data_IF_096816795277
#
_entry.id   IF_096816795277
#
_cell.length_a   1.000
_cell.length_b   1.000
_cell.length_c   1.000
_cell.angle_alpha   90.00
_cell.angle_beta   90.00
_cell.angle_gamma   90.00
#
_symmetry.space_group_name_H-M   'P 1'
#
loop_
_entity.id
_entity.type
_entity.pdbx_description
1 polymer ?
#
# COMPACT_ATOMS: atom_id res chain seq x y z
N UNK A 1 0.66 -66.52 -2.41
CA UNK A 1 1.45 -64.94 -2.58
C UNK A 1 0.91 -64.59 -4.60
N UNK A 2 0.00 -63.49 -4.30
CA UNK A 2 -0.27 -63.05 -5.56
C UNK A 2 -0.91 -61.90 -5.52
N UNK A 3 -0.01 -61.00 -5.47
CA UNK A 3 -0.63 -59.15 -5.58
C UNK A 3 -1.35 -59.07 -6.62
N UNK A 4 -2.43 -57.36 -6.70
CA UNK A 4 -3.33 -57.35 -7.33
C UNK A 4 -4.11 -56.00 -6.78
N UNK A 5 -3.11 -54.63 -7.67
CA UNK A 5 -3.58 -53.75 -7.53
C UNK A 5 -4.59 -52.88 -6.94
N UNK A 6 -4.54 -51.74 -5.97
CA UNK A 6 -5.20 -50.45 -5.80
C UNK A 6 -5.45 -49.66 -6.71
N UNK A 7 -6.53 -49.04 -7.68
CA UNK A 7 -6.30 -48.15 -8.34
C UNK A 7 -6.60 -47.05 -7.40
N UNK A 8 -5.56 -46.74 -7.99
CA UNK A 8 -5.53 -44.83 -7.34
C UNK A 8 -6.50 -43.81 -7.85
N UNK A 9 -7.88 -43.59 -7.63
CA UNK A 9 -8.88 -42.46 -8.02
C UNK A 9 -8.23 -41.52 -7.82
N UNK A 10 -8.37 -40.59 -9.29
CA UNK A 10 -7.56 -39.29 -9.77
C UNK A 10 -8.69 -38.19 -9.27
N UNK A 11 -8.94 -37.67 -8.04
CA UNK A 11 -9.33 -36.39 -8.07
C UNK A 11 -9.33 -35.72 -8.90
N UNK A 12 -11.11 -35.30 -9.36
CA UNK A 12 -10.63 -34.17 -10.78
C UNK A 12 -10.18 -32.84 -9.81
N UNK A 13 -9.57 -32.05 -10.64
CA UNK A 13 -9.16 -30.44 -10.57
C UNK A 13 -10.10 -30.00 -9.62
N UNK A 14 -10.28 -29.56 -8.53
CA UNK A 14 -10.22 -28.76 -7.74
C UNK A 14 -10.77 -27.50 -8.18
N UNK A 15 -11.89 -26.42 -8.84
CA UNK A 15 -11.69 -25.34 -9.07
C UNK A 15 -11.18 -24.43 -8.05
N UNK A 16 -10.23 -23.39 -8.88
CA UNK A 16 -9.65 -22.71 -7.84
C UNK A 16 -10.93 -21.98 -7.56
N UNK A 17 -10.41 -21.33 -5.99
CA UNK A 17 -11.71 -20.84 -5.32
C UNK A 17 -11.36 -19.24 -5.82
N UNK A 18 -12.08 -18.89 -6.61
CA UNK A 18 -12.21 -17.51 -7.73
C UNK A 18 -12.66 -16.84 -5.84
N UNK A 19 -11.62 -16.05 -5.28
CA UNK A 19 -11.63 -15.05 -4.33
C UNK A 19 -13.19 -13.91 -4.65
N UNK A 20 -13.97 -14.09 -4.40
CA UNK A 20 -14.98 -12.94 -4.65
C UNK A 20 -14.36 -11.18 -4.88
N UNK A 21 -13.90 -11.21 -6.21
CA UNK A 21 -13.24 -9.93 -6.71
C UNK A 21 -14.90 -8.63 -6.36
N UNK A 22 -14.95 -8.20 -5.20
CA UNK A 22 -15.87 -6.66 -4.94
C UNK A 22 -15.00 -5.96 -4.81
N UNK A 23 -14.61 -4.97 -5.79
CA UNK A 23 -13.64 -3.86 -5.50
C UNK A 23 -14.93 -3.47 -4.55
N UNK A 24 -13.81 -2.61 -3.60
CA UNK A 24 -14.52 -2.25 -2.65
C UNK A 24 -15.63 -0.81 -2.41
N UNK A 25 -16.71 -0.69 -2.33
CA UNK A 25 -17.69 0.26 -3.42
C UNK A 25 -17.07 1.36 -2.36
N UNK A 26 -16.56 2.29 -3.20
CA UNK A 26 -15.92 3.41 -3.04
C UNK A 26 -16.21 4.44 -2.30
N UNK A 27 -15.55 4.76 -0.96
CA UNK A 27 -15.78 5.34 -0.05
C UNK A 27 -16.02 4.56 1.59
N UNK A 28 -15.75 3.57 1.63
CA UNK A 28 -15.47 2.51 2.55
C UNK A 28 -14.41 2.39 3.26
N UNK A 29 -13.72 2.99 4.44
CA UNK A 29 -12.40 2.28 5.47
C UNK A 29 -13.60 0.59 5.65
N UNK A 30 -12.71 -0.19 5.64
CA UNK A 30 -13.09 -1.47 6.08
C UNK A 30 -12.00 -1.49 7.33
N UNK A 31 -11.80 -1.92 8.42
CA UNK A 31 -11.32 -2.37 9.46
C UNK A 31 -11.28 -4.09 9.86
N UNK A 32 -10.30 -4.87 10.00
CA UNK A 32 -10.50 -6.07 10.46
C UNK A 32 -9.77 -6.44 11.04
N UNK A 33 -10.02 -7.07 12.56
CA UNK A 33 -8.90 -7.20 13.49
C UNK A 33 -8.54 -5.83 14.27
N UNK A 34 -7.57 -6.32 15.13
CA UNK A 34 -7.11 -5.53 15.74
C UNK A 34 -6.04 -4.71 15.04
N UNK A 35 -5.44 -3.06 15.28
CA UNK A 35 -4.85 -2.00 14.93
C UNK A 35 -4.47 -1.23 15.69
N UNK A 36 -3.25 -0.74 15.52
CA UNK A 36 -2.99 0.20 16.02
C UNK A 36 -3.90 2.16 15.86
N UNK A 37 -3.53 3.03 16.95
CA UNK A 37 -4.50 3.97 16.53
C UNK A 37 -3.52 4.57 15.51
N UNK A 38 -3.91 4.88 14.59
CA UNK A 38 -3.94 5.36 13.25
C UNK A 38 -4.18 6.72 12.99
N UNK A 39 -5.12 7.74 14.17
CA UNK A 39 -5.49 8.82 13.85
C UNK A 39 -4.79 10.12 13.22
N UNK A 40 -4.86 10.97 12.96
CA UNK A 40 -4.12 12.01 12.38
C UNK A 40 -4.31 12.21 10.45
N UNK A 41 -3.53 13.37 10.35
CA UNK A 41 -2.82 13.26 9.05
C UNK A 41 -1.10 12.28 9.00
N UNK A 42 -1.40 12.01 7.56
CA UNK A 42 0.06 11.16 7.60
C UNK A 42 0.64 11.44 6.30
N UNK A 43 1.85 11.45 6.06
CA UNK A 43 2.33 11.61 4.50
C UNK A 43 2.88 10.52 4.55
N UNK A 44 2.94 10.05 3.39
CA UNK A 44 3.89 8.62 3.03
C UNK A 44 4.53 8.57 2.05
N UNK A 45 5.83 8.24 2.19
CA UNK A 45 6.64 7.61 1.00
C UNK A 45 7.00 6.42 0.73
N UNK A 46 6.53 6.26 -0.37
CA UNK A 46 6.66 4.79 -0.98
C UNK A 46 7.95 4.36 -1.93
N UNK A 47 9.05 3.97 -1.98
CA UNK A 47 10.17 3.62 -2.47
C UNK A 47 9.86 1.84 -2.94
N UNK A 48 9.50 2.32 -4.63
CA UNK A 48 9.25 1.44 -5.20
C UNK A 48 11.31 0.90 -5.92
N UNK A 49 11.21 -0.59 -5.27
CA UNK A 49 12.57 -0.69 -6.05
C UNK A 49 12.29 -1.88 -7.67
N UNK A 50 13.01 -1.33 -8.39
CA UNK A 50 13.04 -2.12 -9.47
C UNK A 50 14.18 -2.66 -9.99
N UNK A 51 14.48 -3.96 -9.86
CA UNK A 51 15.82 -4.46 -10.29
C UNK A 51 15.78 -4.32 -11.98
N UNK A 52 16.83 -4.19 -12.06
CA UNK A 52 16.65 -4.44 -14.14
C UNK A 52 18.43 -5.10 -14.22
N UNK A 53 18.41 -4.88 -15.64
CA UNK A 53 20.06 -5.63 -16.02
C UNK A 53 21.35 -4.94 -15.14
N UNK A 54 20.98 -3.02 -15.83
CA UNK A 54 22.28 -2.09 -15.16
C UNK A 54 22.08 -2.23 -13.92
N UNK A 55 21.12 -2.32 -12.73
CA UNK A 55 21.48 -2.70 -11.69
C UNK A 55 20.18 -2.34 -10.83
N UNK A 56 20.01 -1.68 -9.46
CA UNK A 56 19.16 -1.19 -9.09
C UNK A 56 18.34 0.01 -8.95
N UNK A 57 16.90 0.31 -9.53
CA UNK A 57 16.32 1.63 -9.76
C UNK A 57 15.39 1.84 -8.79
N UNK A 58 15.26 3.09 -7.57
CA UNK A 58 14.53 3.36 -6.52
C UNK A 58 13.55 4.32 -7.30
N UNK A 59 12.54 4.33 -7.20
CA UNK A 59 11.64 5.94 -7.38
C UNK A 59 10.13 5.92 -6.33
N UNK A 60 10.41 6.77 -5.91
CA UNK A 60 10.07 7.49 -4.47
C UNK A 60 8.54 8.15 -5.13
N UNK A 61 7.34 7.46 -3.97
CA UNK A 61 5.99 7.82 -4.44
C UNK A 61 5.65 8.81 -2.86
N UNK A 62 4.56 9.55 -3.42
CA UNK A 62 3.92 10.64 -1.79
C UNK A 62 2.72 10.30 -2.66
N UNK A 63 2.13 9.76 -0.86
CA UNK A 63 0.43 10.24 -0.71
C UNK A 63 0.19 10.42 0.37
N UNK A 64 -0.98 11.47 0.67
CA UNK A 64 -1.42 12.23 1.75
C UNK A 64 -2.86 11.20 2.11
N UNK A 65 -2.58 10.76 3.41
CA UNK A 65 -3.46 10.65 3.76
C UNK A 65 -4.67 10.99 5.60
N UNK A 66 -5.31 11.83 5.93
CA UNK A 66 -5.86 11.23 6.78
C UNK A 66 -6.61 10.44 7.14
N UNK A 67 -6.47 10.18 8.85
CA UNK A 67 -7.10 9.07 8.82
C UNK A 67 -7.44 9.42 10.68
N UNK A 68 -9.37 9.47 10.64
CA UNK A 68 -10.14 9.67 11.62
C UNK A 68 -10.23 8.29 12.22
N UNK A 69 -11.43 8.51 13.62
CA UNK A 69 -11.69 7.62 14.33
C UNK A 69 -13.00 8.00 14.75
N UNK A 70 -13.84 7.02 14.17
CA UNK A 70 -15.09 7.15 14.82
C UNK A 70 -15.64 6.00 15.96
N UNK A 71 -16.34 6.08 17.10
CA UNK A 71 -16.40 4.83 17.69
C UNK A 71 -16.86 3.35 17.30
N UNK A 72 -16.37 3.09 16.15
CA UNK A 72 -16.78 1.99 15.79
C UNK A 72 -15.76 1.18 14.09
N UNK A 73 -15.16 2.46 13.87
CA UNK A 73 -14.11 1.99 12.91
C UNK A 73 -13.27 3.17 12.05
N UNK A 74 -12.54 3.18 11.83
CA UNK A 74 -11.61 3.63 11.27
C UNK A 74 -12.16 4.73 9.83
N UNK A 75 -11.38 5.59 9.59
CA UNK A 75 -11.68 6.61 8.08
C UNK A 75 -10.94 7.23 7.50
N UNK A 76 -10.10 6.59 6.86
CA UNK A 76 -9.68 7.30 5.92
C UNK A 76 -9.85 7.90 4.86
N UNK A 77 -9.33 8.76 4.29
CA UNK A 77 -9.44 9.35 2.88
C UNK A 77 -7.65 10.05 2.77
N UNK A 78 -8.03 10.22 1.47
CA UNK A 78 -6.84 10.28 0.47
C UNK A 78 -6.98 11.80 0.39
N UNK A 79 -6.08 12.33 -0.02
CA UNK A 79 -5.90 13.84 -0.79
C UNK A 79 -5.26 13.71 -1.74
N UNK A 80 -5.45 14.32 -2.92
CA UNK A 80 -4.53 15.24 -4.27
C UNK A 80 -4.12 16.63 -3.32
N UNK A 81 -2.30 16.76 -3.77
CA UNK A 81 -2.23 17.12 -2.65
C UNK A 81 -0.40 17.93 -3.96
N UNK A 82 -0.16 18.80 -3.91
CA UNK A 82 0.93 19.62 -4.85
C UNK A 82 2.42 19.17 -3.37
N UNK A 83 3.33 18.34 -3.61
CA UNK A 83 4.44 19.48 -3.05
C UNK A 83 5.22 20.50 -3.26
N UNK A 84 5.52 21.13 -2.20
CA UNK A 84 6.20 22.24 -2.18
C UNK A 84 7.56 21.94 -3.12
N UNK A 85 7.44 23.06 -3.94
CA UNK A 85 8.69 22.77 -4.76
C UNK A 85 9.95 22.29 -4.85
N UNK A 86 10.75 22.54 -3.49
CA UNK A 86 11.66 22.53 -3.02
C UNK A 86 11.55 21.04 -2.75
N UNK A 87 10.61 20.44 -2.14
CA UNK A 87 10.72 18.85 -1.47
C UNK A 87 10.35 17.79 -2.38
N UNK A 88 9.73 18.89 -3.83
CA UNK A 88 9.49 18.00 -4.95
C UNK A 88 10.65 18.02 -5.72
N UNK A 89 11.60 18.50 -5.51
CA UNK A 89 12.88 18.77 -6.60
C UNK A 89 14.00 17.95 -5.47
N UNK A 90 13.78 17.78 -4.41
CA UNK A 90 14.91 17.02 -3.48
C UNK A 90 14.38 15.51 -3.52
N UNK A 91 12.90 15.13 -4.24
CA UNK A 91 12.54 13.77 -4.26
C UNK A 91 13.05 13.51 -5.68
N UNK A 92 12.71 14.45 -6.54
CA UNK A 92 13.65 14.47 -8.06
C UNK A 92 14.95 13.62 -7.98
N UNK A 93 15.70 14.63 -7.30
CA UNK A 93 16.86 14.37 -7.04
C UNK A 93 17.40 12.88 -6.56
N UNK A 94 16.43 12.60 -5.62
CA UNK A 94 17.00 11.51 -4.92
C UNK A 94 16.20 10.23 -6.20
N UNK A 95 15.34 10.36 -6.89
CA UNK A 95 14.67 9.71 -8.15
C UNK A 95 15.97 9.24 -9.05
N UNK A 96 16.62 10.72 -9.40
CA UNK A 96 17.55 10.47 -10.48
C UNK A 96 18.71 9.95 -9.73
N UNK A 97 19.48 9.74 -8.64
CA UNK A 97 20.10 8.83 -8.07
C UNK A 97 19.95 7.61 -7.33
N UNK A 98 18.52 7.09 -7.73
CA UNK A 98 18.15 5.97 -7.46
C UNK A 98 18.19 5.85 -5.64
N UNK A 99 18.04 6.67 -4.89
CA UNK A 99 18.32 6.90 -3.56
C UNK A 99 16.51 6.97 -3.31
N UNK A 100 16.28 6.21 -1.67
CA UNK A 100 15.01 6.76 -1.00
C UNK A 100 15.68 7.79 -0.58
N UNK A 101 14.09 8.63 -0.79
CA UNK A 101 14.44 9.84 -0.24
C UNK A 101 13.49 9.84 1.23
N UNK A 102 14.11 10.52 2.12
CA UNK A 102 13.44 10.87 3.06
C UNK A 102 13.23 12.19 3.72
N UNK A 103 11.69 13.05 3.96
CA UNK A 103 11.86 14.10 4.56
C UNK A 103 12.33 14.26 5.80
N UNK A 104 13.08 15.54 6.22
CA UNK A 104 13.40 16.07 7.60
C UNK A 104 12.36 16.48 7.97
N UNK A 105 11.99 16.68 9.49
CA UNK A 105 11.05 17.00 10.60
C UNK A 105 10.97 18.57 10.03
N UNK A 106 11.88 19.35 9.43
CA UNK A 106 11.45 20.79 8.91
C UNK A 106 10.72 20.99 7.29
N UNK A 107 10.95 19.91 6.37
CA UNK A 107 10.06 19.54 5.22
C UNK A 107 8.91 19.06 5.83
N UNK A 108 8.96 18.22 6.68
CA UNK A 108 7.20 18.09 7.61
C UNK A 108 6.29 18.75 8.16
N UNK A 109 6.93 20.05 8.86
CA UNK A 109 6.55 20.63 9.23
C UNK A 109 6.32 22.12 8.35
N UNK A 110 7.05 22.10 7.01
CA UNK A 110 6.45 23.09 5.58
C UNK A 110 4.86 22.53 5.39
N UNK A 111 5.15 21.06 5.26
CA UNK A 111 4.25 20.28 4.12
C UNK A 111 2.55 20.69 5.24
N UNK A 112 2.85 20.49 6.96
CA UNK A 112 1.88 20.49 7.39
C UNK A 112 1.24 22.28 7.56
N UNK A 113 2.10 22.85 7.56
CA UNK A 113 1.64 24.18 7.34
C UNK A 113 0.78 25.20 5.76
N UNK A 114 1.63 23.78 5.01
CA UNK A 114 1.41 24.35 3.36
C UNK A 114 -0.25 23.47 3.59
N UNK A 115 -0.49 22.18 4.32
CA UNK A 115 -1.89 22.15 3.92
C UNK A 115 -3.03 22.72 4.96
N UNK A 116 -2.97 23.36 5.93
CA UNK A 116 -3.67 24.04 6.54
C UNK A 116 -3.88 24.99 5.85
N UNK A 117 -3.11 26.07 4.74
CA UNK A 117 -3.58 26.86 4.09
C UNK A 117 -4.23 26.22 2.63
N UNK A 118 -3.65 25.21 2.45
CA UNK A 118 -4.61 24.69 0.58
C UNK A 118 -4.27 23.06 1.03
N UNK A 119 -5.76 22.44 1.33
CA UNK A 119 -5.65 20.73 2.44
C UNK A 119 -5.92 19.92 1.00
N UNK A 120 -5.69 20.50 -0.03
CA UNK A 120 -5.95 19.79 -1.25
C UNK A 120 -7.75 19.32 -1.25
N UNK A 121 -7.59 18.14 -2.11
CA UNK A 121 -9.07 17.57 -2.56
C UNK A 121 -9.11 16.14 -2.42
N UNK A 122 -10.32 15.26 -1.73
CA UNK A 122 -10.20 14.10 -1.53
C UNK A 122 -10.03 13.50 -2.61
N UNK A 123 -9.93 12.30 -2.55
CA UNK A 123 -9.72 11.41 -4.07
C UNK A 123 -10.82 10.49 -3.66
N UNK A 124 -11.44 10.06 -4.70
CA UNK A 124 -12.27 8.56 -4.22
C UNK A 124 -11.15 7.50 -4.20
N UNK A 125 -11.13 6.59 -3.11
CA UNK A 125 -10.26 5.79 -3.07
C UNK A 125 -11.01 4.50 -2.22
N UNK A 126 -10.64 3.16 -2.02
CA UNK A 126 -11.13 2.10 -1.26
C UNK A 126 -10.25 1.97 -0.47
N UNK A 127 -10.67 1.67 1.02
CA UNK A 127 -9.43 1.64 1.79
C UNK A 127 -9.26 -0.09 3.05
N UNK A 128 -8.73 -0.11 3.36
CA UNK A 128 -8.71 -1.84 4.28
C UNK A 128 -7.61 -1.11 5.01
N UNK A 129 -7.81 -1.84 6.34
CA UNK A 129 -6.86 -1.60 7.81
C UNK A 129 -6.71 -3.48 8.02
N UNK A 130 -6.14 -4.17 8.55
CA UNK A 130 -5.96 -5.34 8.53
C UNK A 130 -5.50 -5.93 9.65
N UNK A 131 -5.76 -5.93 10.67
CA UNK A 131 -4.66 -6.45 11.99
C UNK A 131 -4.18 -7.55 11.88
N UNK A 132 -2.72 -7.82 12.61
CA UNK A 132 -1.94 -9.19 11.96
C UNK A 132 -3.12 -10.15 12.52
N UNK A 133 -3.94 -9.88 13.50
CA UNK A 133 -5.02 -11.10 13.85
C UNK A 133 -5.72 -11.93 12.90
N UNK A 134 -6.41 -10.85 11.68
CA UNK A 134 -7.05 -10.89 10.52
C UNK A 134 -6.11 -11.45 9.43
N UNK A 135 -4.90 -11.79 9.75
CA UNK A 135 -4.31 -12.21 8.29
C UNK A 135 -4.82 -13.28 7.58
N UNK A 136 -4.86 -13.58 6.33
CA UNK A 136 -5.49 -14.71 5.58
C UNK A 136 -3.59 -15.43 5.85
N UNK A 137 -3.78 -16.62 5.68
CA UNK A 137 -2.70 -17.83 5.15
C UNK A 137 -1.47 -17.54 4.43
N UNK A 138 -2.12 -16.64 3.43
CA UNK A 138 -1.03 -16.16 2.27
C UNK A 138 -0.25 -15.25 3.02
N UNK A 139 -0.89 -14.32 3.71
CA UNK A 139 -0.50 -12.74 3.99
C UNK A 139 0.90 -13.77 5.10
N UNK A 140 0.13 -14.32 5.91
CA UNK A 140 1.38 -14.60 7.04
C UNK A 140 2.91 -15.78 6.56
N UNK A 141 2.48 -15.97 5.30
CA UNK A 141 3.58 -16.49 4.22
C UNK A 141 4.13 -15.27 3.80
N UNK A 142 3.97 -14.60 3.06
CA UNK A 142 4.22 -13.45 2.08
C UNK A 142 5.66 -12.66 2.85
N UNK A 143 6.59 -12.52 1.92
CA UNK A 143 7.64 -11.48 2.50
C UNK A 143 7.19 -10.33 3.16
N UNK A 144 6.29 -9.59 2.85
CA UNK A 144 5.82 -8.65 2.93
C UNK A 144 4.73 -8.47 4.44
N UNK A 145 4.52 -9.55 4.26
CA UNK A 145 3.49 -9.58 5.61
C UNK A 145 3.99 -10.59 7.13
N UNK A 146 4.72 -11.58 6.78
CA UNK A 146 5.40 -12.53 7.49
C UNK A 146 5.61 -11.59 9.31
N UNK A 147 5.95 -10.55 9.22
CA UNK A 147 7.08 -9.87 10.06
C UNK A 147 5.73 -8.92 10.78
N UNK A 148 4.71 -8.29 9.75
CA UNK A 148 3.48 -7.48 9.91
C UNK A 148 3.09 -7.13 11.15
N UNK A 149 3.06 -6.07 11.62
CA UNK A 149 2.28 -6.08 12.75
C UNK A 149 0.59 -5.66 12.24
N UNK A 150 0.59 -5.17 11.46
CA UNK A 150 -0.80 -4.95 10.31
C UNK A 150 -0.59 -4.19 9.24
N UNK A 151 -1.73 -4.38 8.36
CA UNK A 151 -1.31 -3.92 6.87
C UNK A 151 -2.95 -2.91 6.78
N UNK A 152 -2.11 -1.84 5.73
CA UNK A 152 -3.03 -0.53 5.51
C UNK A 152 -3.09 -1.01 3.30
N UNK A 153 -4.49 -1.58 2.64
CA UNK A 153 -4.82 -1.34 1.78
C UNK A 153 -5.15 -0.22 0.99
N UNK A 154 -5.01 0.53 -0.03
CA UNK A 154 -5.64 1.71 -0.29
C UNK A 154 -5.90 1.46 -2.18
N UNK A 155 -7.04 1.29 -2.61
CA UNK A 155 -7.57 0.76 -4.26
C UNK A 155 -7.88 2.09 -4.78
N UNK A 156 -7.47 2.62 -5.94
CA UNK A 156 -7.67 3.62 -6.68
C UNK A 156 -8.55 3.19 -7.67
N UNK A 157 -9.87 3.65 -7.77
CA UNK A 157 -10.52 3.78 -8.99
C UNK A 157 -10.17 5.06 -10.18
N UNK A 158 -9.26 5.28 -10.58
CA UNK A 158 -8.32 5.44 -11.27
C UNK A 158 -8.78 5.29 -12.65
N UNK A 159 -8.61 6.58 -13.74
CA UNK A 159 -9.06 6.11 -15.00
C UNK A 159 -7.53 5.47 -15.37
N UNK A 160 -8.05 4.43 -16.91
CA UNK A 160 -6.29 3.68 -16.93
C UNK A 160 -6.01 2.68 -16.24
N UNK A 161 -6.36 2.35 -15.04
CA UNK A 161 -6.18 1.14 -14.21
C UNK A 161 -6.85 0.54 -14.00
N UNK A 162 -7.50 -0.93 -14.31
CA UNK A 162 -7.89 -1.77 -14.02
C UNK A 162 -7.37 -2.17 -12.96
N UNK A 163 -8.07 -1.86 -11.38
CA UNK A 163 -7.77 -2.40 -10.39
C UNK A 163 -6.30 -2.41 -9.28
N UNK A 164 -5.88 -1.20 -9.76
CA UNK A 164 -4.63 -0.74 -8.88
C UNK A 164 -4.45 -0.74 -7.33
N UNK A 165 -4.33 -2.03 -6.32
CA UNK A 165 -4.64 -2.00 -5.32
C UNK A 165 -2.78 -2.05 -4.79
N UNK A 166 -2.60 -0.74 -3.74
CA UNK A 166 -1.76 -1.26 -3.51
C UNK A 166 -1.77 -1.58 -1.68
N UNK A 167 -1.13 -2.86 -1.14
CA UNK A 167 -0.77 -3.10 0.27
C UNK A 167 0.12 -2.82 0.76
N UNK A 168 0.60 -2.45 1.78
CA UNK A 168 1.33 -1.61 3.17
C UNK A 168 1.52 -2.55 4.31
N UNK A 169 2.44 -2.84 4.62
CA UNK A 169 1.99 -3.93 5.49
C UNK A 169 3.49 -3.41 6.39
N UNK A 170 2.65 -2.79 7.72
CA UNK A 170 3.82 -1.71 9.17
C UNK A 170 4.55 -2.98 9.78
N UNK A 171 6.15 -2.84 9.73
CA UNK A 171 6.27 -3.80 10.47
C UNK A 171 7.21 -3.26 11.62
N UNK A 172 6.99 -1.46 12.03
CA UNK A 172 7.17 -0.88 12.87
C UNK A 172 6.35 0.43 12.79
N UNK A 173 5.72 0.51 14.38
CA UNK A 173 4.84 1.95 14.45
C UNK A 173 5.48 2.34 15.84
N UNK A 174 5.57 4.00 15.51
CA UNK A 174 6.05 4.89 16.72
C UNK A 174 4.92 5.98 16.79
N UNK A 175 4.96 6.79 17.61
CA UNK A 175 3.98 7.86 17.67
C UNK A 175 3.45 8.57 16.39
N UNK A 176 5.02 9.02 15.68
CA UNK A 176 4.69 9.76 14.43
C UNK A 176 5.42 9.26 13.27
N UNK A 177 6.01 7.65 12.90
CA UNK A 177 6.11 7.27 12.25
C UNK A 177 5.47 5.58 12.26
N UNK A 178 5.64 5.07 10.86
CA UNK A 178 5.17 3.87 10.62
C UNK A 178 5.97 3.72 9.37
N UNK A 179 6.82 2.35 9.67
CA UNK A 179 7.70 1.31 8.69
C UNK A 179 7.53 0.16 8.13
N UNK A 180 7.52 0.13 7.11
CA UNK A 180 7.06 -1.31 6.31
C UNK A 180 7.48 -1.63 4.83
N UNK A 181 6.84 -2.68 3.89
CA UNK A 181 6.90 -3.05 3.38
C UNK A 181 5.65 -2.95 2.19
N UNK A 182 5.78 -2.64 1.07
CA UNK A 182 4.94 -2.50 0.08
C UNK A 182 4.81 -3.17 -0.92
N UNK A 183 3.74 -3.46 -1.67
CA UNK A 183 3.20 -4.30 -2.81
C UNK A 183 2.12 -4.08 -3.43
N UNK A 184 2.32 -3.67 -4.75
CA UNK A 184 1.23 -3.77 -5.93
C UNK A 184 1.43 -4.06 -6.97
N UNK A 185 -0.07 -4.60 -7.22
CA UNK A 185 -0.50 -4.74 -8.45
C UNK A 185 -1.51 -4.16 -9.60
N UNK A 186 -0.79 -3.94 -10.69
CA UNK A 186 -1.46 -3.04 -11.43
C UNK A 186 -1.80 -4.31 -13.25
N UNK A 187 -2.79 -4.37 -13.64
CA UNK A 187 -2.83 -4.44 -15.03
C UNK A 187 -2.52 -3.54 -16.12
N UNK A 188 -1.43 -3.78 -17.02
CA UNK A 188 -1.29 -2.90 -18.02
C UNK A 188 -1.76 -3.52 -19.56
N UNK A 189 -2.00 -2.80 -20.03
CA UNK A 189 -2.50 -3.31 -21.60
C UNK A 189 -0.96 -2.70 -22.57
N UNK A 190 -0.30 -4.11 -22.66
CA UNK A 190 0.75 -4.20 -23.73
C UNK A 190 0.53 -4.94 -25.08
N UNK A 191 0.35 -3.99 -26.13
CA UNK A 191 -0.16 -4.62 -27.66
C UNK A 191 -1.47 -4.93 -27.27
N UNK A 192 -2.23 -5.18 -26.76
CA UNK A 192 -3.81 -5.33 -26.53
C UNK A 192 -4.12 -6.38 -25.42
N UNK A 193 -2.79 -6.64 -24.97
CA UNK A 193 -2.91 -8.10 -24.03
C UNK A 193 -2.92 -7.30 -22.60
N UNK A 194 -3.75 -7.76 -21.56
CA UNK A 194 -3.52 -7.45 -20.50
C UNK A 194 -2.12 -8.35 -19.44
N UNK A 195 -1.42 -7.15 -19.24
CA UNK A 195 0.34 -7.79 -18.83
C UNK A 195 0.34 -7.52 -17.06
N UNK A 196 0.23 -8.28 -15.88
CA UNK A 196 0.19 -8.01 -14.69
C UNK A 196 1.70 -7.55 -14.63
N UNK A 197 1.98 -6.14 -13.63
CA UNK A 197 2.74 -5.55 -13.21
C UNK A 197 2.56 -5.96 -11.90
N UNK A 198 4.00 -6.22 -11.27
CA UNK A 198 4.15 -6.16 -9.84
C UNK A 198 4.92 -5.08 -9.27
N UNK A 199 4.73 -4.47 -8.38
CA UNK A 199 5.73 -3.25 -7.72
C UNK A 199 5.65 -3.90 -6.57
N UNK A 200 7.14 -3.57 -5.61
CA UNK A 200 7.32 -4.07 -4.62
C UNK A 200 8.05 -3.12 -3.66
N UNK A 201 8.28 -3.29 -2.43
CA UNK A 201 9.75 -2.23 -1.72
C UNK A 201 9.61 -1.73 -0.29
N UNK A 202 9.59 -0.67 0.09
CA UNK A 202 9.26 -0.47 1.59
C UNK A 202 8.48 0.64 1.47
N UNK A 203 8.26 1.51 2.77
CA UNK A 203 7.28 2.98 2.64
C UNK A 203 7.68 3.40 4.19
N UNK A 204 7.38 4.61 4.52
CA UNK A 204 7.73 5.55 5.72
C UNK A 204 6.88 6.38 5.31
N UNK A 205 6.01 6.15 6.64
CA UNK A 205 4.43 7.01 6.78
C UNK A 205 4.43 7.74 7.70
N UNK A 206 4.69 9.33 7.99
CA UNK A 206 5.34 10.19 9.14
C UNK A 206 3.93 10.89 9.08
N UNK A 207 3.43 11.35 10.62
CA UNK A 207 2.48 11.97 11.15
C UNK A 207 3.07 13.23 10.81
N UNK A 208 1.86 14.24 10.05
CA UNK A 208 2.52 15.70 10.21
C UNK A 208 1.90 16.05 11.16
N UNK A 209 2.78 16.98 12.53
CA UNK A 209 2.68 17.82 13.48
C UNK A 209 1.52 18.82 12.82
N UNK A 210 0.60 18.58 13.68
CA UNK A 210 -0.70 19.85 14.13
C UNK A 210 -0.50 21.43 13.67
#
# INVERSE_FOLDING_TARGET
>A
MTTGCSAKQSQPPQPAATRPETLPEADTTKTYGTIPDMRGTWFMVTHVIVEKETGKRVSNFSALYRIDSTAEQFLAQRFTFKLPDELEQDRRNADAQSREWKPTPVDLAALAHRLRTDPGKIVKAGFRFIGRDSYSDSDKQSPEGSGSLFAFEASDPGPGTLGAAAAYYAWTKEPDLVTGRFSSGALSIAAGVPVPIGFSGTFDMYRLPE
#
